data_IF_304025806607
#
_entry.id   IF_304025806607
#
_cell.length_a   1.000
_cell.length_b   1.000
_cell.length_c   1.000
_cell.angle_alpha   90.00
_cell.angle_beta   90.00
_cell.angle_gamma   90.00
#
_symmetry.space_group_name_H-M   'P 1'
#
loop_
_entity.id
_entity.type
_entity.pdbx_description
1 polymer ?
#
# COMPACT_ATOMS: atom_id res chain seq x y z
N UNK A 1 -9.87 19.13 0.82
CA UNK A 1 -9.76 17.52 0.57
C UNK A 1 -9.56 17.37 1.82
N UNK A 2 -10.30 15.85 2.45
CA UNK A 2 -9.68 15.34 3.77
C UNK A 2 -8.74 14.39 3.64
N UNK A 3 -7.95 13.98 4.06
CA UNK A 3 -6.80 13.01 4.05
C UNK A 3 -7.65 12.18 5.17
N UNK A 4 -7.43 10.80 4.77
CA UNK A 4 -8.23 9.53 5.01
C UNK A 4 -6.90 8.80 5.25
N UNK A 5 -6.12 8.18 6.16
CA UNK A 5 -5.41 7.21 6.49
C UNK A 5 -6.56 5.50 6.93
N UNK A 6 -5.64 4.71 5.79
CA UNK A 6 -6.53 3.03 5.91
C UNK A 6 -5.63 2.41 6.66
N UNK A 7 -5.85 1.78 8.35
CA UNK A 7 -4.62 1.42 8.42
C UNK A 7 -4.98 -0.29 9.06
N UNK A 8 -4.30 -1.25 8.43
CA UNK A 8 -4.47 -2.91 8.80
C UNK A 8 -4.44 -3.03 10.01
N UNK A 9 -5.46 -3.83 10.08
CA UNK A 9 -6.27 -4.70 11.68
C UNK A 9 -5.77 -5.51 11.19
N UNK A 10 -5.50 -6.43 12.24
CA UNK A 10 -5.45 -7.58 12.88
C UNK A 10 -5.99 -8.28 13.96
N UNK A 11 -7.09 -9.26 14.09
CA UNK A 11 -7.67 -9.39 15.48
C UNK A 11 -8.18 -8.08 16.84
N UNK A 12 -8.69 -7.11 15.96
CA UNK A 12 -8.81 -6.13 16.43
C UNK A 12 -7.99 -5.15 16.73
N UNK A 13 -6.65 -5.10 16.76
CA UNK A 13 -5.05 -4.52 16.60
C UNK A 13 -4.86 -4.06 15.74
N UNK A 14 -4.81 -2.43 15.55
CA UNK A 14 -3.61 -1.70 14.34
C UNK A 14 -2.43 -3.16 13.67
N UNK A 15 -1.98 -3.40 12.57
CA UNK A 15 -1.49 -3.82 12.55
C UNK A 15 0.23 -3.13 12.77
N UNK A 16 1.50 -3.63 13.74
CA UNK A 16 2.36 -2.96 14.14
C UNK A 16 3.35 -2.87 12.74
N UNK A 17 3.09 -1.85 12.59
CA UNK A 17 4.07 -1.43 11.61
C UNK A 17 5.70 -1.29 12.27
N UNK A 18 7.00 -1.48 11.24
CA UNK A 18 8.33 -1.37 12.09
C UNK A 18 8.73 -0.18 12.92
N UNK A 19 9.44 -0.42 13.84
CA UNK A 19 9.78 0.85 14.35
C UNK A 19 10.53 2.09 13.68
N UNK A 20 10.89 2.05 12.81
CA UNK A 20 11.59 2.85 12.40
C UNK A 20 10.55 3.81 11.28
N UNK A 21 8.91 3.21 11.22
CA UNK A 21 8.44 3.81 10.54
C UNK A 21 6.83 4.56 11.35
N UNK A 22 7.23 4.45 13.24
CA UNK A 22 6.45 5.09 13.91
C UNK A 22 6.15 6.45 13.82
N UNK A 23 7.28 7.01 13.48
CA UNK A 23 6.80 8.42 13.98
C UNK A 23 6.15 9.02 12.62
N UNK A 24 6.75 8.59 11.09
CA UNK A 24 6.14 8.90 10.22
C UNK A 24 4.57 8.22 9.96
N UNK A 25 4.27 7.48 10.60
CA UNK A 25 2.77 6.97 10.63
C UNK A 25 2.05 7.56 11.46
N UNK A 26 2.87 8.12 12.50
CA UNK A 26 2.16 8.65 13.62
C UNK A 26 1.93 9.96 13.18
N UNK A 27 3.01 10.99 12.55
CA UNK A 27 2.55 12.47 11.83
C UNK A 27 1.13 11.99 10.97
N UNK A 28 1.11 11.16 10.20
CA UNK A 28 0.01 11.16 8.97
C UNK A 28 -1.34 10.71 9.55
N UNK A 29 -1.24 9.87 11.01
CA UNK A 29 -2.55 9.60 11.38
C UNK A 29 -3.45 10.58 12.00
N UNK A 30 -2.38 11.63 13.12
CA UNK A 30 -2.39 13.05 13.19
C UNK A 30 -2.93 14.16 12.01
N UNK A 31 -2.76 13.90 11.02
CA UNK A 31 -2.41 14.58 9.26
C UNK A 31 -4.03 13.82 9.33
N UNK A 32 -4.35 13.15 9.89
CA UNK A 32 -5.54 12.36 9.26
C UNK A 32 -7.16 13.07 9.69
N UNK A 33 -7.68 13.51 8.83
CA UNK A 33 -9.21 13.73 8.88
C UNK A 33 -9.74 12.56 9.36
N UNK A 34 -9.64 11.40 9.14
CA UNK A 34 -10.54 10.32 9.13
C UNK A 34 -9.49 9.18 9.22
N UNK A 35 -9.55 8.18 10.22
CA UNK A 35 -8.91 7.36 10.21
C UNK A 35 -9.73 5.56 9.90
N UNK A 36 -9.31 4.72 8.82
CA UNK A 36 -10.60 4.05 8.61
C UNK A 36 -9.24 2.40 9.08
N UNK A 37 -10.27 1.48 9.94
CA UNK A 37 -9.22 0.07 9.64
C UNK A 37 -10.02 -0.37 9.08
N UNK A 38 -8.94 -1.16 8.12
CA UNK A 38 -9.00 -2.65 7.37
C UNK A 38 -8.88 -3.90 7.73
N UNK A 39 -9.70 -4.65 7.84
CA UNK A 39 -9.15 -6.28 7.99
C UNK A 39 -7.93 -6.80 6.80
N UNK A 40 -7.34 -7.35 7.73
CA UNK A 40 -5.68 -7.50 6.67
C UNK A 40 -5.20 -8.27 7.34
N UNK A 41 -4.73 -9.24 7.00
CA UNK A 41 -4.12 -10.68 7.30
C UNK A 41 -2.87 -10.66 6.39
N UNK A 42 -1.92 -10.38 7.20
CA UNK A 42 -0.21 -10.82 5.79
C UNK A 42 -0.01 -12.18 6.00
N UNK A 43 -0.54 -12.98 6.63
CA UNK A 43 -0.46 -14.37 6.17
C UNK A 43 -1.40 -14.91 5.22
N UNK A 44 -2.06 -14.18 4.98
CA UNK A 44 -3.17 -14.94 4.30
C UNK A 44 -2.96 -13.77 2.63
N UNK A 45 -2.21 -14.32 1.75
CA UNK A 45 -1.90 -13.61 0.39
C UNK A 45 -3.78 -13.47 0.16
N UNK A 46 -4.67 -13.98 -0.40
CA UNK A 46 -5.16 -13.64 -0.97
C UNK A 46 -6.44 -12.39 -0.51
N UNK A 47 -6.17 -12.94 0.98
CA UNK A 47 -6.81 -11.60 1.73
C UNK A 47 -6.07 -10.09 2.04
N UNK A 48 -4.87 -10.09 1.60
CA UNK A 48 -4.21 -9.09 1.64
C UNK A 48 -4.41 -8.22 -0.54
N UNK A 49 -4.64 -8.84 -0.75
CA UNK A 49 -5.02 -8.78 -2.60
C UNK A 49 -6.86 -8.47 -2.53
N UNK A 50 -7.27 -9.08 -1.86
CA UNK A 50 -8.89 -8.49 -1.76
C UNK A 50 -9.37 -7.10 -0.99
N UNK A 51 -8.18 -7.16 0.38
CA UNK A 51 -8.33 -6.01 0.82
C UNK A 51 -7.84 -4.07 0.43
N UNK A 52 -6.81 -4.70 -0.77
CA UNK A 52 -6.33 -3.61 -1.78
C UNK A 52 -7.11 -3.21 -3.09
N UNK A 53 -7.74 -4.65 -3.20
CA UNK A 53 -8.83 -4.10 -4.42
C UNK A 53 -9.89 -3.69 -4.08
N UNK A 54 -9.93 -3.27 -2.44
CA UNK A 54 -11.56 -3.30 -1.98
C UNK A 54 -11.01 -1.84 -1.54
N UNK A 55 -9.95 -1.29 -1.34
CA UNK A 55 -9.12 -0.04 -1.35
C UNK A 55 -9.25 0.96 -2.57
N UNK A 56 -8.60 0.04 -3.70
CA UNK A 56 -8.94 0.57 -5.11
C UNK A 56 -9.79 0.99 -5.59
N UNK A 57 -10.83 0.54 -5.45
CA UNK A 57 -12.55 0.42 -5.83
C UNK A 57 -13.07 2.07 -5.44
N UNK A 58 -12.72 2.39 -4.09
CA UNK A 58 -13.17 4.00 -3.30
C UNK A 58 -12.46 4.69 -3.86
N UNK A 59 -11.27 4.66 -5.00
CA UNK A 59 -10.50 5.50 -5.21
C UNK A 59 -10.92 5.78 -6.70
N UNK A 60 -10.77 7.71 -6.83
CA UNK A 60 -11.17 7.80 -8.16
C UNK A 60 -9.79 7.94 -8.72
N UNK A 61 -8.84 8.03 -8.43
CA UNK A 61 -7.58 7.78 -8.97
C UNK A 61 -6.22 7.54 -7.82
N UNK A 62 -5.64 6.86 -8.71
CA UNK A 62 -4.41 6.60 -7.85
C UNK A 62 -3.04 6.62 -8.18
N UNK A 63 -2.35 7.23 -7.43
CA UNK A 63 -0.71 7.43 -7.56
C UNK A 63 0.22 6.78 -7.23
N UNK A 64 0.53 5.93 -8.29
CA UNK A 64 1.73 4.76 -7.82
C UNK A 64 3.40 5.15 -8.04
N UNK A 65 4.09 4.95 -6.74
CA UNK A 65 5.41 5.41 -6.65
C UNK A 65 5.86 3.69 -6.99
N UNK A 66 6.42 3.59 -8.65
CA UNK A 66 6.32 2.19 -9.20
C UNK A 66 7.39 2.53 -10.86
N UNK A 67 8.33 1.40 -10.69
CA UNK A 67 9.52 1.69 -11.93
C UNK A 67 8.42 1.23 -13.23
N UNK A 68 7.52 0.91 -13.62
CA UNK A 68 6.52 0.18 -14.43
C UNK A 68 6.90 -1.35 -14.72
N UNK A 69 7.92 -2.24 -13.91
CA UNK A 69 8.08 -3.48 -14.14
C UNK A 69 6.94 -4.06 -13.95
N UNK A 70 6.59 -5.19 -15.04
CA UNK A 70 5.72 -5.76 -14.57
C UNK A 70 5.38 -7.10 -13.95
N UNK A 71 4.60 -7.05 -14.03
CA UNK A 71 3.75 -7.85 -12.20
C UNK A 71 4.63 -9.53 -12.69
N UNK A 72 5.74 -9.64 -11.73
CA UNK A 72 5.76 -11.45 -11.57
C UNK A 72 4.79 -12.62 -10.78
N UNK A 73 3.88 -11.85 -10.50
CA UNK A 73 3.05 -12.35 -9.50
C UNK A 73 3.20 -12.13 -8.20
N UNK A 74 4.29 -11.66 -8.03
CA UNK A 74 5.11 -11.48 -6.40
C UNK A 74 5.41 -9.95 -5.93
N UNK A 75 4.80 -9.07 -6.96
CA UNK A 75 5.22 -7.59 -7.14
C UNK A 75 3.70 -7.02 -6.46
N UNK A 76 3.19 -6.76 -5.77
CA UNK A 76 1.68 -6.13 -5.20
C UNK A 76 1.59 -4.95 -5.88
N UNK A 77 2.31 -4.00 -6.30
CA UNK A 77 2.52 -2.66 -6.94
C UNK A 77 1.60 -2.88 -8.15
N UNK A 78 2.99 -3.84 -8.98
CA UNK A 78 2.23 -4.17 -10.45
C UNK A 78 1.03 -4.56 -10.65
N UNK A 79 0.35 -5.94 -9.77
CA UNK A 79 -0.54 -6.26 -9.58
C UNK A 79 -1.53 -5.03 -9.22
N UNK A 80 -1.41 -4.16 -8.36
CA UNK A 80 -2.70 -3.33 -8.30
C UNK A 80 -2.47 -2.15 -8.98
N UNK A 81 -1.30 -1.96 -9.67
CA UNK A 81 -2.18 -0.70 -10.95
C UNK A 81 -2.93 -1.59 -12.35
N UNK A 82 -2.26 -2.68 -12.69
CA UNK A 82 -3.37 -3.54 -13.54
C UNK A 82 -4.56 -3.66 -13.14
N UNK A 83 -4.76 -4.29 -11.61
CA UNK A 83 -6.22 -4.04 -11.21
C UNK A 83 -6.71 -2.98 -11.12
N UNK A 84 -6.75 -1.40 -10.86
CA UNK A 84 -7.02 -0.35 -11.21
C UNK A 84 -7.16 0.12 -12.58
N UNK A 85 -6.56 -0.08 -13.17
CA UNK A 85 -6.56 0.32 -14.73
C UNK A 85 -7.51 -0.66 -15.64
N UNK A 86 -7.53 -1.86 -15.08
CA UNK A 86 -8.43 -2.71 -15.35
C UNK A 86 -10.06 -2.31 -15.06
N UNK A 87 -10.55 -1.66 -13.76
CA UNK A 87 -11.59 -0.99 -12.97
C UNK A 87 -11.99 -0.03 -13.99
N UNK A 88 -11.54 0.88 -14.79
CA UNK A 88 -11.29 1.95 -15.23
C UNK A 88 -11.20 3.43 -14.29
N UNK A 89 -10.10 2.81 -12.79
CA UNK A 89 -9.24 4.17 -12.01
C UNK A 89 -8.55 4.65 -12.80
N UNK A 90 -8.20 6.04 -13.07
CA UNK A 90 -7.16 6.27 -13.25
C UNK A 90 -5.31 6.19 -12.57
N UNK A 91 -4.76 5.81 -13.26
CA UNK A 91 -3.50 5.57 -12.61
C UNK A 91 -2.60 6.20 -13.28
N UNK A 92 -1.81 7.20 -12.29
CA UNK A 92 -0.57 8.22 -12.59
C UNK A 92 1.01 7.60 -11.76
N UNK A 93 1.43 7.20 -12.67
CA UNK A 93 2.71 6.47 -12.24
C UNK A 93 3.76 7.71 -11.89
N UNK A 94 4.31 7.81 -11.23
CA UNK A 94 5.64 8.55 -10.68
C UNK A 94 6.96 8.03 -10.47
N UNK A 95 7.69 7.89 -11.30
CA UNK A 95 9.30 7.18 -10.64
C UNK A 95 9.84 8.46 -11.55
N UNK A 96 11.02 8.72 -10.57
CA UNK A 96 11.85 9.92 -11.31
C UNK A 96 12.87 9.40 -11.96
N UNK A 97 13.76 10.06 -12.96
CA UNK A 97 14.70 9.97 -13.56
C UNK A 97 16.03 9.50 -12.57
N UNK A 98 16.44 8.12 -13.09
CA UNK A 98 17.85 7.45 -12.44
C UNK A 98 17.40 7.23 -10.73
N UNK A 99 16.03 6.73 -10.67
CA UNK A 99 15.59 5.90 -9.36
C UNK A 99 16.13 4.61 -9.57
N UNK A 100 16.14 4.45 -8.07
CA UNK A 100 16.41 2.75 -8.52
C UNK A 100 15.65 1.95 -7.37
N UNK A 101 15.21 0.69 -7.37
CA UNK A 101 14.82 -0.27 -6.76
C UNK A 101 15.79 -0.16 -5.12
N UNK A 102 15.61 0.15 -4.09
CA UNK A 102 16.59 -0.13 -2.93
C UNK A 102 16.06 -0.91 -2.70
N UNK A 103 15.96 -2.52 -2.57
CA UNK A 103 16.04 -3.84 -1.79
C UNK A 103 15.71 -3.39 -0.46
N UNK A 104 14.71 -3.89 0.29
CA UNK A 104 14.58 -3.94 1.64
C UNK A 104 15.56 -4.25 2.17
N UNK A 105 16.67 -3.71 3.05
CA UNK A 105 17.01 -4.69 4.04
C UNK A 105 16.65 -5.57 4.97
N UNK A 106 16.80 -6.95 4.33
CA UNK A 106 15.84 -7.44 5.28
C UNK A 106 16.04 -9.21 4.97
N UNK A 107 17.34 -9.78 5.50
CA UNK A 107 17.81 -11.04 5.90
C UNK A 107 19.28 -10.63 6.41
N UNK A 108 19.69 -10.18 7.57
CA UNK A 108 20.00 -10.94 8.46
C UNK A 108 19.53 -11.83 9.28
N UNK A 109 20.21 -12.98 8.90
CA UNK A 109 19.60 -14.17 10.00
C UNK A 109 20.37 -14.15 10.72
N UNK A 110 19.91 -14.15 11.97
CA UNK A 110 20.89 -14.59 13.26
C UNK A 110 19.33 -14.57 14.58
#
# INVERSE_FOLDING_TARGET
>A
MALVAVVPRLNRVPALLRERDWLAAGELLLLSQQVRLLEYDPADRDACVRADERLLRSCARVVAIWDGTASNGHDATAHLVAYARSHGVGVEVLWPDGAERVQGLGEESS
#
